data_IF_706746516840
#
_entry.id   IF_706746516840
#
_cell.length_a   1.000
_cell.length_b   1.000
_cell.length_c   1.000
_cell.angle_alpha   90.00
_cell.angle_beta   90.00
_cell.angle_gamma   90.00
#
_symmetry.space_group_name_H-M   'P 1'
#
loop_
_entity.id
_entity.type
_entity.pdbx_description
1 polymer ?
#
# COMPACT_ATOMS: atom_id res chain seq x y z
N UNK A 1 -11.80 -23.91 -15.80
CA UNK A 1 -12.13 -24.69 -15.39
C UNK A 1 -13.03 -24.85 -13.83
N UNK A 2 -14.33 -25.00 -13.85
CA UNK A 2 -15.00 -24.31 -12.19
C UNK A 2 -14.85 -25.87 -11.71
N UNK A 3 -14.54 -25.80 -10.55
CA UNK A 3 -14.36 -26.41 -9.32
C UNK A 3 -15.72 -26.37 -8.17
N UNK A 4 -16.68 -27.04 -8.66
CA UNK A 4 -17.80 -27.22 -7.05
C UNK A 4 -16.89 -27.67 -5.32
N UNK A 5 -16.83 -26.68 -4.72
CA UNK A 5 -17.41 -27.24 -3.61
C UNK A 5 -18.08 -27.07 -2.50
N UNK A 6 -18.58 -28.41 -2.15
CA UNK A 6 -19.58 -28.82 -1.66
C UNK A 6 -19.83 -28.08 -0.38
N UNK A 7 -21.16 -27.78 -0.32
CA UNK A 7 -22.25 -27.38 0.93
C UNK A 7 -21.38 -27.24 2.46
N UNK A 8 -21.52 -26.27 2.77
CA UNK A 8 -22.16 -25.59 3.52
C UNK A 8 -22.98 -23.89 3.52
N UNK A 9 -23.74 -23.96 4.73
CA UNK A 9 -24.99 -23.18 3.82
C UNK A 9 -24.76 -21.40 3.95
N UNK A 10 -24.25 -20.73 3.19
CA UNK A 10 -23.94 -19.50 2.95
C UNK A 10 -23.56 -19.35 1.39
N UNK A 11 -23.94 -18.46 1.02
CA UNK A 11 -23.95 -17.73 -0.49
C UNK A 11 -22.65 -18.34 -1.00
N UNK A 12 -23.05 -19.50 -2.46
CA UNK A 12 -21.93 -19.81 -3.31
C UNK A 12 -21.66 -18.33 -3.95
N UNK A 13 -19.97 -18.09 -3.30
CA UNK A 13 -19.56 -16.70 -4.30
C UNK A 13 -19.12 -17.59 -5.28
N UNK A 14 -19.43 -17.30 -6.95
CA UNK A 14 -18.35 -17.99 -7.64
C UNK A 14 -17.30 -16.78 -8.06
N UNK A 15 -16.19 -17.46 -7.80
CA UNK A 15 -14.89 -17.48 -7.94
C UNK A 15 -14.64 -17.31 -9.49
N UNK A 16 -14.29 -16.70 -10.39
CA UNK A 16 -13.73 -16.31 -11.56
C UNK A 16 -12.36 -16.80 -11.83
N UNK A 17 -12.06 -17.50 -11.76
CA UNK A 17 -10.52 -18.05 -11.89
C UNK A 17 -9.59 -17.61 -13.41
N UNK A 18 -9.69 -16.27 -13.62
CA UNK A 18 -9.30 -15.34 -14.62
C UNK A 18 -7.63 -15.27 -14.07
N UNK A 19 -6.85 -14.92 -15.19
CA UNK A 19 -5.41 -14.38 -14.28
C UNK A 19 -5.77 -13.42 -13.33
N UNK A 20 -4.99 -12.97 -13.22
CA UNK A 20 -5.11 -12.01 -11.79
C UNK A 20 -4.78 -10.80 -12.66
N UNK A 21 -5.78 -9.43 -12.47
CA UNK A 21 -5.70 -7.98 -13.30
C UNK A 21 -5.21 -7.19 -11.89
N UNK A 22 -4.66 -6.14 -12.58
CA UNK A 22 -4.55 -4.46 -11.94
C UNK A 22 -6.30 -4.42 -11.42
N UNK A 23 -6.48 -3.98 -10.36
CA UNK A 23 -7.90 -3.60 -9.92
C UNK A 23 -7.72 -2.26 -10.13
N UNK A 24 -6.81 -1.33 -9.99
CA UNK A 24 -6.75 0.26 -10.31
C UNK A 24 -8.03 0.73 -11.02
N UNK A 25 -8.95 0.17 -11.99
CA UNK A 25 -9.88 0.94 -12.63
C UNK A 25 -11.05 1.10 -11.43
N UNK A 26 -10.89 0.28 -10.43
CA UNK A 26 -11.79 -0.25 -9.45
C UNK A 26 -11.77 1.11 -7.99
N UNK A 27 -10.86 2.13 -8.59
CA UNK A 27 -10.24 2.76 -6.79
C UNK A 27 -9.56 4.22 -7.49
N UNK A 28 -10.51 4.60 -8.47
CA UNK A 28 -9.98 6.31 -9.02
C UNK A 28 -10.60 7.12 -8.27
N UNK A 29 -11.18 6.44 -7.05
CA UNK A 29 -11.64 8.19 -6.21
C UNK A 29 -11.85 7.50 -5.47
N UNK A 30 -11.18 6.31 -4.60
CA UNK A 30 -11.59 5.35 -3.53
C UNK A 30 -10.33 4.93 -2.22
N UNK A 31 -9.10 5.96 -2.84
CA UNK A 31 -8.49 5.88 -1.56
C UNK A 31 -8.52 7.52 -1.13
N UNK A 32 -8.28 6.76 0.69
CA UNK A 32 -8.51 7.37 1.95
C UNK A 32 -6.98 7.34 2.83
N UNK A 33 -6.99 8.40 4.16
CA UNK A 33 -5.50 8.01 4.82
C UNK A 33 -5.86 8.73 6.25
N UNK A 34 -5.25 8.12 7.09
CA UNK A 34 -5.04 8.72 8.35
C UNK A 34 -5.02 10.44 8.68
N UNK A 35 -4.02 10.86 7.65
CA UNK A 35 -4.13 12.44 7.68
C UNK A 35 -4.93 12.65 6.89
N UNK A 36 -5.57 13.44 6.99
CA UNK A 36 -6.22 14.64 6.18
C UNK A 36 -5.43 15.55 5.36
N UNK A 37 -5.05 14.72 4.49
CA UNK A 37 -3.81 15.36 3.20
C UNK A 37 -4.94 15.08 2.06
N UNK A 38 -5.43 15.96 0.85
CA UNK A 38 -5.98 15.93 0.12
C UNK A 38 -5.62 15.08 -1.37
N UNK A 39 -4.55 14.46 -0.92
CA UNK A 39 -3.41 13.38 -1.66
C UNK A 39 -3.72 11.82 -1.89
N UNK A 40 -4.41 11.48 -0.72
CA UNK A 40 -4.56 10.52 -0.71
C UNK A 40 -4.84 9.26 -2.22
N UNK A 41 -5.89 9.89 -3.19
CA UNK A 41 -6.38 9.56 -4.25
C UNK A 41 -4.85 9.36 -5.49
N UNK A 42 -3.64 10.38 -5.11
CA UNK A 42 -2.71 10.40 -5.72
C UNK A 42 -2.38 9.04 -5.95
N UNK A 43 -2.48 8.12 -5.09
CA UNK A 43 -1.55 6.90 -5.03
C UNK A 43 -2.73 5.46 -6.12
N UNK A 44 -3.23 5.82 -6.51
CA UNK A 44 -3.96 5.14 -7.21
C UNK A 44 -4.57 6.07 -9.10
N UNK A 45 -3.85 6.83 -9.31
CA UNK A 45 -3.91 7.69 -10.44
C UNK A 45 -3.15 7.51 -11.27
N UNK A 46 -2.62 6.34 -11.03
CA UNK A 46 -0.87 5.59 -12.24
C UNK A 46 -0.10 6.20 -12.21
N UNK A 47 0.09 7.50 -11.31
CA UNK A 47 1.46 8.52 -12.20
C UNK A 47 2.59 7.85 -11.09
N UNK A 48 3.36 7.33 -11.09
CA UNK A 48 4.58 6.73 -10.39
C UNK A 48 5.74 7.90 -9.68
N UNK A 49 5.73 8.63 -10.24
CA UNK A 49 6.64 9.82 -10.53
C UNK A 49 6.42 10.71 -8.46
N UNK A 50 7.60 11.69 -8.36
CA UNK A 50 7.18 12.03 -7.12
C UNK A 50 6.25 12.66 -6.93
N UNK A 51 5.96 13.77 -7.89
CA UNK A 51 5.16 14.94 -7.68
C UNK A 51 3.32 14.24 -7.41
N UNK A 52 3.52 13.10 -7.59
CA UNK A 52 2.50 12.36 -7.42
C UNK A 52 2.31 11.57 -6.19
N UNK A 53 2.64 12.01 -4.97
CA UNK A 53 2.89 10.80 -4.16
C UNK A 53 1.57 11.23 -2.73
N UNK A 54 1.24 10.71 -1.84
CA UNK A 54 0.40 10.87 -0.67
C UNK A 54 1.83 10.76 0.23
N UNK A 55 1.51 11.61 1.61
CA UNK A 55 2.62 11.22 2.30
C UNK A 55 2.22 11.10 3.76
N UNK A 56 2.15 10.57 4.42
CA UNK A 56 2.40 9.78 5.97
C UNK A 56 2.71 10.41 6.79
N UNK A 57 2.49 11.00 8.34
CA UNK A 57 3.28 11.19 9.65
C UNK A 57 2.24 10.36 10.72
N UNK A 58 2.50 10.45 11.90
CA UNK A 58 2.18 10.57 12.83
C UNK A 58 2.18 8.92 12.82
N UNK A 59 2.73 7.89 13.14
CA UNK A 59 2.65 6.58 13.02
C UNK A 59 2.02 5.98 14.13
N UNK A 60 1.46 5.17 14.07
CA UNK A 60 1.08 4.24 12.98
C UNK A 60 -0.03 4.92 12.26
N UNK A 61 0.14 5.13 10.75
CA UNK A 61 -0.50 6.04 10.10
C UNK A 61 -0.87 5.11 8.66
N UNK A 62 -1.99 5.37 8.18
CA UNK A 62 -2.61 4.31 7.55
C UNK A 62 -3.59 4.84 5.68
N UNK A 63 -3.03 3.92 4.92
CA UNK A 63 -3.29 4.43 3.71
C UNK A 63 -5.09 3.40 3.19
N UNK A 64 -5.94 3.55 3.01
CA UNK A 64 -7.00 2.37 2.50
C UNK A 64 -7.34 2.75 1.09
N UNK A 65 -7.55 1.88 0.72
CA UNK A 65 -8.53 1.15 -0.45
C UNK A 65 -9.57 0.96 -0.37
N UNK A 66 -10.81 1.57 -1.15
CA UNK A 66 -11.87 0.81 -1.04
C UNK A 66 -12.30 0.30 -2.75
N UNK A 67 -13.15 -0.69 -2.63
CA UNK A 67 -13.78 -1.35 -3.95
C UNK A 67 -14.81 -0.92 -4.31
N UNK A 68 -14.84 -1.05 -5.30
CA UNK A 68 -16.97 -0.55 -5.91
C UNK A 68 -17.30 -2.15 -5.41
N UNK A 69 -16.86 -2.77 -5.72
CA UNK A 69 -17.34 -4.55 -5.39
C UNK A 69 -16.39 -5.04 -4.46
N UNK A 70 -17.05 -6.81 -4.62
CA UNK A 70 -16.55 -7.33 -3.96
C UNK A 70 -15.08 -8.04 -4.53
N UNK A 71 -13.55 -8.27 -4.01
CA UNK A 71 -12.65 -8.65 -5.14
C UNK A 71 -11.95 -9.66 -4.10
N UNK A 72 -11.80 -10.31 -4.84
CA UNK A 72 -10.41 -11.50 -4.63
C UNK A 72 -9.38 -11.13 -4.97
N UNK A 73 -8.47 -10.07 -4.02
CA UNK A 73 -7.05 -9.94 -4.03
C UNK A 73 -6.22 -10.62 -3.50
N UNK A 74 -4.96 -10.90 -4.55
CA UNK A 74 -4.04 -11.84 -4.19
C UNK A 74 -2.54 -11.28 -4.19
N UNK A 75 -2.38 -9.42 -4.48
CA UNK A 75 -1.43 -9.19 -4.31
C UNK A 75 -1.21 -7.62 -4.29
N UNK A 76 -0.05 -7.02 -4.22
CA UNK A 76 0.05 -5.36 -3.87
C UNK A 76 1.45 -4.94 -4.72
N UNK A 77 1.33 -4.32 -5.45
CA UNK A 77 2.94 -3.33 -5.87
C UNK A 77 2.98 -1.94 -4.93
N UNK A 78 3.51 -1.56 -4.12
CA UNK A 78 3.75 -0.40 -3.72
C UNK A 78 5.26 0.46 -4.03
N UNK A 79 4.70 1.64 -5.11
CA UNK A 79 5.80 2.58 -5.18
C UNK A 79 6.11 3.49 -4.12
N UNK A 80 6.70 3.60 -3.58
CA UNK A 80 7.00 4.56 -2.04
C UNK A 80 8.37 5.06 -2.50
N UNK A 81 8.38 6.32 -1.48
CA UNK A 81 9.81 7.06 -1.51
C UNK A 81 9.47 8.21 -2.61
N UNK A 82 10.05 9.51 -2.17
CA UNK A 82 10.17 10.66 -3.20
C UNK A 82 12.03 10.68 -3.62
N UNK A 83 11.96 9.83 -4.71
CA UNK A 83 13.18 9.20 -5.08
C UNK A 83 14.20 10.24 -5.47
N UNK A 84 14.10 11.35 -5.23
CA UNK A 84 14.96 13.22 -5.56
C UNK A 84 15.69 13.13 -4.18
N UNK A 85 15.03 12.54 -3.32
CA UNK A 85 16.40 12.52 -2.01
C UNK A 85 16.33 11.62 -1.49
N UNK A 86 16.58 10.27 -2.58
CA UNK A 86 17.72 9.30 -1.90
C UNK A 86 18.71 9.79 -1.39
N UNK A 87 19.61 10.41 -2.29
CA UNK A 87 20.71 10.88 -1.73
C UNK A 87 21.17 11.83 -0.70
N UNK A 88 20.03 13.05 0.21
CA UNK A 88 19.72 13.44 0.70
C UNK A 88 20.07 12.80 2.04
N UNK A 89 20.68 13.68 3.25
CA UNK A 89 20.46 13.18 4.39
C UNK A 89 19.18 12.72 4.86
N UNK A 90 18.07 13.41 4.66
CA UNK A 90 16.41 12.69 5.37
C UNK A 90 16.06 11.77 4.15
N UNK A 91 17.15 11.08 2.95
CA UNK A 91 16.51 10.34 2.27
C UNK A 91 15.06 10.30 2.08
N UNK A 92 14.65 9.12 0.68
CA UNK A 92 13.69 9.28 -0.10
C UNK A 92 12.07 8.96 0.79
N UNK A 93 12.22 8.44 2.34
CA UNK A 93 11.13 8.33 2.82
C UNK A 93 10.25 7.20 2.47
N UNK A 94 10.72 6.38 1.93
CA UNK A 94 10.51 4.70 1.13
C UNK A 94 9.79 3.96 3.01
N UNK A 95 8.24 3.19 2.50
CA UNK A 95 7.64 2.41 2.99
C UNK A 95 9.08 1.77 4.07
N UNK A 96 8.61 1.48 4.80
CA UNK A 96 9.93 0.50 5.88
C UNK A 96 9.14 -0.72 6.55
N UNK A 97 8.32 -0.27 7.38
CA UNK A 97 7.38 -1.49 8.43
C UNK A 97 6.03 -1.30 7.89
N UNK A 98 5.47 -2.26 7.63
CA UNK A 98 3.92 -2.03 7.21
C UNK A 98 3.10 -3.47 7.74
N UNK A 99 1.78 -3.15 7.92
CA UNK A 99 0.65 -4.19 7.56
C UNK A 99 0.14 -4.09 6.77
N UNK A 100 -0.17 -5.28 5.78
CA UNK A 100 -1.19 -5.24 4.48
C UNK A 100 -2.64 -5.92 5.23
N UNK A 101 -3.54 -4.95 5.48
CA UNK A 101 -4.95 -5.72 6.07
C UNK A 101 -5.85 -5.33 5.20
N UNK A 102 -7.13 -6.43 5.68
CA UNK A 102 -7.92 -6.51 4.45
C UNK A 102 -9.43 -6.12 5.75
N UNK A 103 -10.21 -5.39 5.07
CA UNK A 103 -11.85 -5.72 6.03
C UNK A 103 -12.54 -6.93 5.86
N UNK A 104 -12.95 -7.62 7.08
CA UNK A 104 -14.21 -8.57 7.00
C UNK A 104 -14.88 -8.78 8.62
N UNK A 105 -16.02 -8.55 7.55
CA UNK A 105 -16.91 -8.36 9.14
C UNK A 105 -16.92 -7.16 9.95
N UNK A 106 -16.91 -6.19 9.25
CA UNK A 106 -16.34 -4.87 9.86
C UNK A 106 -14.90 -4.85 10.81
N UNK A 107 -14.47 -5.68 10.73
CA UNK A 107 -12.49 -5.97 11.52
C UNK A 107 -11.82 -6.14 10.47
N UNK A 108 -10.48 -5.05 10.78
CA UNK A 108 -9.36 -5.19 9.87
C UNK A 108 -8.38 -6.69 10.49
N UNK A 109 -8.21 -7.20 9.19
CA UNK A 109 -7.96 -8.81 9.24
C UNK A 109 -5.84 -8.48 8.51
N UNK A 110 -5.11 -9.29 9.01
CA UNK A 110 -3.95 -9.03 8.10
C UNK A 110 -4.00 -10.52 6.83
N UNK A 111 -3.59 -9.69 5.64
CA UNK A 111 -3.68 -10.36 4.39
C UNK A 111 -2.53 -11.16 4.46
N UNK A 112 -1.40 -10.53 5.15
CA UNK A 112 0.02 -11.71 4.86
C UNK A 112 0.71 -11.10 6.12
N UNK A 113 2.15 -11.92 6.17
CA UNK A 113 2.68 -11.34 7.62
C UNK A 113 3.02 -10.24 7.65
N UNK A 114 3.53 -9.57 8.57
CA UNK A 114 3.62 -8.00 9.14
C UNK A 114 5.39 -8.06 8.32
N UNK A 115 5.40 -7.02 7.28
CA UNK A 115 6.58 -6.92 6.53
C UNK A 115 7.55 -5.62 7.50
N UNK A 116 9.20 -6.08 8.05
CA UNK A 116 10.17 -5.24 8.22
C UNK A 116 10.97 -4.88 7.75
N UNK A 117 11.44 -4.14 7.48
CA UNK A 117 12.58 -3.49 6.62
C UNK A 117 12.30 -3.99 5.15
N UNK A 118 11.33 -3.46 4.79
CA UNK A 118 11.03 -3.79 2.96
C UNK A 118 12.13 -2.84 2.33
N UNK A 119 12.36 -3.50 1.33
CA UNK A 119 13.64 -2.42 0.41
C UNK A 119 13.16 -0.95 0.25
N UNK A 120 14.84 -0.41 0.24
CA UNK A 120 14.54 0.91 -0.07
C UNK A 120 15.52 0.76 -1.61
N UNK A 121 14.72 2.14 -2.20
CA UNK A 121 15.59 2.57 -3.17
C UNK A 121 17.03 2.80 -3.30
N UNK A 122 18.01 2.55 -4.14
CA UNK A 122 19.02 2.40 -4.09
C UNK A 122 19.68 3.44 -5.27
N UNK A 123 19.03 4.22 -6.05
CA UNK A 123 19.52 4.85 -7.12
C UNK A 123 18.80 4.72 -8.41
N UNK A 124 18.87 3.22 -8.66
CA UNK A 124 18.72 2.75 -9.75
C UNK A 124 17.57 2.67 -11.07
N UNK A 125 16.44 2.68 -10.62
CA UNK A 125 15.19 2.57 -11.21
C UNK A 125 14.17 2.95 -10.74
N UNK A 126 14.21 4.39 -11.71
CA UNK A 126 12.75 5.49 -11.78
C UNK A 126 11.81 4.39 -11.15
N UNK A 127 11.13 2.99 -11.50
CA UNK A 127 10.14 2.44 -11.65
C UNK A 127 10.02 1.60 -10.38
N UNK A 128 10.98 2.14 -9.29
CA UNK A 128 11.21 1.31 -8.31
C UNK A 128 9.57 0.97 -7.42
N UNK A 129 9.39 -0.75 -7.55
CA UNK A 129 8.47 -0.64 -6.36
C UNK A 129 8.58 -1.92 -6.01
N UNK A 130 8.03 -2.26 -4.62
CA UNK A 130 7.58 -3.51 -4.38
C UNK A 130 6.73 -4.38 -4.46
N UNK A 131 6.28 -6.03 -5.17
CA UNK A 131 5.28 -6.50 -5.27
C UNK A 131 5.39 -7.44 -3.79
N UNK A 132 4.35 -7.50 -3.57
CA UNK A 132 3.80 -8.59 -2.58
C UNK A 132 2.70 -9.28 -2.73
N UNK A 133 3.08 -11.02 -2.70
CA UNK A 133 2.08 -11.96 -3.08
C UNK A 133 1.54 -12.46 -2.15
N UNK A 134 0.16 -12.90 -1.46
CA UNK A 134 -0.06 -13.17 -0.72
C UNK A 134 -1.12 -14.69 -0.93
N UNK A 135 -1.73 -15.04 0.11
CA UNK A 135 -3.06 -16.22 -0.24
C UNK A 135 -4.49 -14.98 -0.72
N UNK A 136 -5.25 -15.16 -1.38
CA UNK A 136 -6.63 -14.47 -1.77
C UNK A 136 -6.83 -14.05 -0.56
N UNK A 137 -7.43 -12.92 -0.60
CA UNK A 137 -8.53 -12.43 0.57
C UNK A 137 -9.43 -12.13 -0.27
N UNK A 138 -11.12 -12.39 0.07
CA UNK A 138 -12.40 -11.47 -0.28
C UNK A 138 -12.31 -10.49 0.38
N UNK A 139 -12.39 -9.25 -0.44
CA UNK A 139 -12.80 -8.06 0.56
C UNK A 139 -13.51 -6.58 -0.38
N UNK A 140 -13.86 -5.71 0.18
CA UNK A 140 -14.04 -4.51 -0.45
C UNK A 140 -13.47 -3.31 -0.10
N UNK A 141 -12.42 -3.98 0.88
CA UNK A 141 -11.36 -2.90 1.90
C UNK A 141 -9.98 -3.19 1.94
N UNK A 142 -9.11 -2.40 1.66
CA UNK A 142 -7.65 -2.93 1.76
C UNK A 142 -6.96 -1.23 2.45
N UNK A 143 -6.11 -1.64 3.49
CA UNK A 143 -5.07 -0.86 3.88
C UNK A 143 -3.95 -1.20 3.88
N UNK A 144 -3.08 -0.87 4.06
CA UNK A 144 -1.98 -0.38 4.07
C UNK A 144 -1.46 0.26 5.63
N UNK A 145 -1.27 -0.26 6.57
CA UNK A 145 -1.20 -0.07 7.75
C UNK A 145 0.29 0.36 8.24
N UNK A 146 0.82 1.42 8.43
CA UNK A 146 2.20 1.91 8.21
C UNK A 146 3.00 2.12 9.67
N UNK A 147 3.79 1.28 10.00
CA UNK A 147 4.51 1.06 11.18
C UNK A 147 5.70 1.99 11.23
N UNK A 148 6.42 2.01 10.15
CA UNK A 148 7.88 2.79 10.30
C UNK A 148 8.24 3.13 8.63
N UNK A 149 8.76 4.22 8.57
CA UNK A 149 9.67 4.54 7.48
C UNK A 149 11.10 4.53 7.07
N UNK A 150 11.60 4.93 6.22
CA UNK A 150 13.39 4.60 5.60
C UNK A 150 13.70 6.40 5.95
N UNK A 151 12.73 7.03 6.05
CA UNK A 151 13.35 8.27 6.73
C UNK A 151 13.70 8.31 7.99
N UNK A 152 15.41 8.46 7.88
CA UNK A 152 16.39 8.36 9.08
C UNK A 152 15.74 9.69 10.19
N UNK A 153 15.33 10.59 10.26
CA UNK A 153 15.09 12.18 10.88
C UNK A 153 16.43 13.09 10.59
N UNK A 154 16.73 12.84 9.99
CA UNK A 154 18.23 13.27 9.50
C UNK A 154 18.03 14.71 8.67
N UNK A 155 18.87 15.67 8.57
CA UNK A 155 17.86 17.06 7.98
C UNK A 155 19.65 17.19 7.18
N UNK A 156 19.41 18.33 5.67
CA UNK A 156 20.59 19.18 5.60
C UNK A 156 21.55 20.12 6.46
N UNK A 157 20.74 20.78 7.46
CA UNK A 157 21.38 21.08 8.63
C UNK A 157 21.71 20.40 10.27
N UNK A 158 21.73 19.19 9.36
CA UNK A 158 22.20 18.06 10.93
C UNK A 158 21.74 16.26 10.23
N UNK A 159 23.28 16.67 9.42
CA UNK A 159 23.36 15.21 8.80
C UNK A 159 23.50 13.82 8.92
N UNK A 160 24.09 14.32 10.18
CA UNK A 160 24.77 12.98 11.14
C UNK A 160 23.68 12.51 12.42
N UNK A 161 22.76 13.78 12.81
CA UNK A 161 22.14 13.32 14.02
C UNK A 161 20.43 13.54 14.04
N UNK A 162 19.96 12.48 14.19
CA UNK A 162 18.39 12.41 13.79
C UNK A 162 17.73 13.77 14.45
N UNK A 163 17.07 14.53 14.16
CA UNK A 163 16.53 15.83 14.93
C UNK A 163 14.86 15.59 14.13
N UNK A 164 14.26 14.85 13.87
CA UNK A 164 12.68 14.82 13.69
C UNK A 164 12.82 13.24 14.72
N UNK A 165 11.43 13.72 15.31
CA UNK A 165 11.30 12.74 16.13
C UNK A 165 10.79 11.47 15.21
N UNK A 166 10.74 10.06 15.70
CA UNK A 166 10.36 8.99 14.98
C UNK A 166 9.08 8.89 14.44
N UNK A 167 7.71 9.15 15.23
CA UNK A 167 6.65 9.78 15.40
C UNK A 167 6.46 10.74 13.93
N UNK A 168 7.07 11.43 13.57
CA UNK A 168 7.05 13.07 12.51
C UNK A 168 7.60 12.92 11.47
N UNK A 169 8.43 11.58 10.75
CA UNK A 169 8.74 11.28 10.13
C UNK A 169 7.63 11.08 9.00
N UNK A 170 8.55 11.40 7.71
CA UNK A 170 7.43 11.58 6.28
C UNK A 170 7.82 9.77 5.46
N UNK A 171 6.66 9.26 5.56
CA UNK A 171 6.69 8.16 4.37
C UNK A 171 5.83 8.76 3.11
N UNK A 172 6.18 8.25 1.74
CA UNK A 172 5.81 8.86 0.76
C UNK A 172 5.51 7.71 0.01
N UNK A 173 4.20 7.51 -0.52
CA UNK A 173 3.48 6.84 -1.29
C UNK A 173 2.94 7.12 -2.54
N UNK A 174 3.80 7.19 -3.30
CA UNK A 174 3.99 7.50 -5.39
C UNK A 174 2.08 6.46 -6.10
N UNK A 175 2.46 5.33 -5.79
CA UNK A 175 1.32 4.21 -6.04
C UNK A 175 1.04 3.48 -5.74
N UNK A 176 -0.07 2.61 -5.50
CA UNK A 176 -0.24 1.25 -5.19
C UNK A 176 -1.19 0.56 -6.20
N UNK A 177 -0.51 -0.30 -6.52
CA UNK A 177 -1.00 -1.08 -7.57
C UNK A 177 -2.05 -2.64 -6.75
N UNK A 178 -3.23 -2.82 -6.86
CA UNK A 178 -3.47 -3.77 -6.25
C UNK A 178 -3.75 -4.93 -7.56
N UNK A 179 -3.46 -6.21 -7.23
CA UNK A 179 -3.61 -7.43 -8.24
C UNK A 179 -4.94 -8.32 -7.57
N UNK A 180 -6.02 -9.03 -8.71
CA UNK A 180 -6.77 -9.71 -8.44
C UNK A 180 -7.71 -10.26 -9.46
N UNK A 181 -8.94 -10.20 -8.78
CA UNK A 181 -10.45 -10.80 -9.43
C UNK A 181 -11.42 -10.13 -8.85
N UNK A 182 -12.48 -10.03 -9.73
CA UNK A 182 -13.42 -9.35 -9.39
C UNK A 182 -14.90 -10.36 -9.68
N UNK A 183 -15.36 -10.63 -8.01
CA UNK A 183 -16.10 -11.20 -7.69
C UNK A 183 -17.52 -11.67 -8.23
N UNK A 184 -18.37 -11.70 -8.83
CA UNK A 184 -19.28 -11.88 -9.37
C UNK A 184 -20.36 -13.09 -8.34
#
# INVERSE_FOLDING_TARGET
>A
SYITAIKNSQKSVKINLGSDKVLTSQLNSKASASVASDQAQKVVDGDILDHSSWTGKNYPCWLRLDFEMLSQVSGVKIFSGCLAYAYYPSTEGSVKDFELQYLDGGKWKRAMPPIKDSPRFTGEDPEFGIEYKFDPVVTNSIRLYITGTNDPGTRVSSPKIPIVPEQERSVHIREIKIYGIEVQ
#
